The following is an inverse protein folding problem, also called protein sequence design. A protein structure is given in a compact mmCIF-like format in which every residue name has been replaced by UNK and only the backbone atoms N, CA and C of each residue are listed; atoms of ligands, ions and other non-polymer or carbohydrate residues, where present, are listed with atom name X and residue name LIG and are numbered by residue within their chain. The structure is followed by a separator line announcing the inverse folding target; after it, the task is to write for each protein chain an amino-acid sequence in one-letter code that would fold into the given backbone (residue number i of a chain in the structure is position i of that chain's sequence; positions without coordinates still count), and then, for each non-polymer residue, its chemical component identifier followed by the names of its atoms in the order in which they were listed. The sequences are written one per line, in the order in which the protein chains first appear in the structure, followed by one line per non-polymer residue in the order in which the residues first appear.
data_IF_658609089604
#
_entry.id   IF_658609089604
#
_cell.length_a   1.000
_cell.length_b   1.000
_cell.length_c   1.000
_cell.angle_alpha   90.00
_cell.angle_beta   90.00
_cell.angle_gamma   90.00
#
_symmetry.space_group_name_H-M   'P 1'
#
loop_
_entity.id
_entity.type
_entity.pdbx_description
1 polymer ?
#
# COMPACT_ATOMS: atom_id res chain seq x y z
N UNK A 1 35.73 20.26 -12.57
CA UNK A 1 36.37 18.80 -12.05
C UNK A 1 34.99 18.42 -11.33
N UNK A 2 33.95 17.24 -11.29
CA UNK A 2 32.90 16.81 -11.38
C UNK A 2 32.78 15.64 -10.87
N UNK A 3 33.60 15.33 -9.47
CA UNK A 3 34.03 14.16 -8.92
C UNK A 3 32.43 13.13 -8.63
N UNK A 4 32.82 12.07 -9.82
CA UNK A 4 31.85 10.85 -9.74
C UNK A 4 32.02 9.88 -8.81
N UNK A 5 31.35 10.00 -7.62
CA UNK A 5 31.44 8.82 -6.34
C UNK A 5 30.76 7.73 -7.03
N UNK A 6 31.76 6.78 -7.17
CA UNK A 6 31.22 5.68 -7.89
C UNK A 6 30.50 4.84 -7.14
N UNK A 7 29.24 4.78 -6.97
CA UNK A 7 28.26 3.51 -6.15
C UNK A 7 28.59 2.56 -6.32
N UNK A 8 29.44 1.98 -7.39
CA UNK A 8 30.16 0.33 -7.97
C UNK A 8 30.79 0.00 -7.02
N UNK A 9 31.32 0.38 -5.99
CA UNK A 9 32.15 -0.23 -5.02
C UNK A 9 31.96 -0.89 -3.62
N UNK A 10 30.63 -0.13 -3.31
CA UNK A 10 30.02 -0.41 -2.39
C UNK A 10 28.98 -2.41 -2.44
N UNK A 11 29.30 -2.77 -3.92
CA UNK A 11 28.51 -3.88 -3.81
C UNK A 11 29.65 -5.13 -3.79
N UNK A 12 31.28 -5.01 -3.48
CA UNK A 12 31.93 -5.70 -3.74
C UNK A 12 32.01 -6.26 -2.55
N UNK A 13 31.56 -5.76 -1.01
CA UNK A 13 32.32 -6.14 0.03
C UNK A 13 31.01 -7.24 1.23
N UNK A 14 30.21 -7.73 0.63
CA UNK A 14 29.55 -8.52 1.56
C UNK A 14 29.00 -10.20 0.65
N UNK A 15 30.24 -10.78 0.40
CA UNK A 15 30.79 -11.79 0.42
C UNK A 15 31.96 -12.34 1.22
N UNK A 16 31.49 -12.43 2.90
CA UNK A 16 32.64 -13.37 3.70
C UNK A 16 31.58 -13.96 4.67
N UNK A 17 31.97 -14.84 4.83
CA UNK A 17 31.62 -15.65 6.76
C UNK A 17 29.99 -16.49 6.23
N UNK A 18 30.18 -18.14 6.15
CA UNK A 18 29.29 -19.07 7.12
C UNK A 18 30.14 -19.14 8.40
N UNK A 19 29.10 -20.04 8.89
CA UNK A 19 29.05 -21.36 9.22
C UNK A 19 27.98 -22.59 9.20
N UNK A 20 27.85 -23.44 8.64
CA UNK A 20 27.23 -24.75 9.01
C UNK A 20 26.64 -25.00 10.67
N UNK A 21 25.76 -25.04 11.25
CA UNK A 21 25.16 -26.13 12.19
C UNK A 21 24.49 -26.44 11.81
N UNK A 22 24.98 -28.07 11.88
CA UNK A 22 23.81 -28.94 12.03
C UNK A 22 23.24 -29.45 13.71
N UNK A 23 22.29 -29.38 13.86
CA UNK A 23 22.05 -30.07 15.47
C UNK A 23 20.67 -30.36 15.26
N UNK A 24 20.77 -32.04 15.78
CA UNK A 24 19.32 -32.37 15.70
C UNK A 24 18.39 -31.85 16.83
N UNK A 25 16.63 -32.14 17.24
CA UNK A 25 15.98 -32.15 18.41
C UNK A 25 14.65 -31.84 18.07
N UNK A 26 13.75 -33.15 17.44
CA UNK A 26 13.08 -34.54 17.97
C UNK A 26 12.02 -33.60 19.81
N UNK A 27 10.82 -33.76 19.45
CA UNK A 27 9.94 -33.71 19.88
C UNK A 27 8.66 -32.83 21.40
N UNK A 28 7.89 -32.71 21.07
CA UNK A 28 6.55 -33.07 21.27
C UNK A 28 5.42 -33.26 20.64
N UNK A 29 4.85 -34.47 20.47
CA UNK A 29 3.34 -34.32 20.12
C UNK A 29 2.73 -34.01 21.22
N UNK A 30 1.32 -33.81 21.31
CA UNK A 30 0.31 -33.32 22.75
C UNK A 30 -0.53 -33.68 21.25
N UNK A 31 -1.44 -34.57 21.99
CA UNK A 31 -2.86 -35.33 21.24
C UNK A 31 -4.25 -33.87 21.58
N UNK A 32 -5.30 -34.10 20.41
CA UNK A 32 -6.44 -34.23 20.18
C UNK A 32 -7.27 -33.54 21.08
N UNK A 33 -7.95 -32.56 20.35
CA UNK A 33 -9.11 -32.59 20.55
C UNK A 33 -10.22 -32.11 21.66
N UNK A 34 -10.50 -30.72 21.82
CA UNK A 34 -11.18 -30.13 22.27
C UNK A 34 -11.84 -29.06 21.16
N UNK A 35 -12.76 -28.91 20.47
CA UNK A 35 -13.35 -27.93 19.85
C UNK A 35 -13.55 -26.42 20.71
N UNK A 36 -12.68 -25.39 20.45
CA UNK A 36 -12.57 -24.65 20.60
C UNK A 36 -13.79 -24.07 18.99
N UNK A 37 -14.72 -23.99 18.60
CA UNK A 37 -15.07 -22.68 17.41
C UNK A 37 -13.90 -21.48 17.64
N UNK A 38 -12.92 -21.41 16.93
CA UNK A 38 -12.53 -20.18 16.47
C UNK A 38 -13.33 -19.20 15.64
N UNK A 39 -14.26 -18.81 15.85
CA UNK A 39 -15.37 -17.80 15.04
C UNK A 39 -14.21 -17.38 14.59
N UNK A 40 -13.91 -17.17 13.26
CA UNK A 40 -13.80 -16.90 12.36
C UNK A 40 -14.57 -15.10 12.22
N UNK A 41 -13.53 -14.80 12.90
CA UNK A 41 -14.10 -13.04 12.77
C UNK A 41 -14.21 -12.88 11.44
N UNK A 42 -15.04 -11.79 10.70
CA UNK A 42 -14.98 -11.45 9.72
C UNK A 42 -13.25 -10.63 9.87
N UNK A 43 -12.13 -11.20 9.15
CA UNK A 43 -10.81 -10.32 9.10
C UNK A 43 -11.39 -9.27 8.63
N UNK A 44 -11.56 -8.05 9.34
CA UNK A 44 -12.18 -7.35 8.85
C UNK A 44 -11.21 -6.47 7.98
N UNK A 45 -12.09 -7.08 6.24
CA UNK A 45 -10.65 -6.70 5.17
C UNK A 45 -10.25 -5.54 5.03
N UNK A 46 -8.88 -5.42 5.21
CA UNK A 46 -7.87 -4.66 5.26
C UNK A 46 -8.25 -3.57 4.04
N UNK A 47 -8.69 -2.44 4.11
CA UNK A 47 -8.97 -1.75 3.26
C UNK A 47 -8.04 -1.58 2.26
N UNK A 48 -8.46 -2.73 1.01
CA UNK A 48 -6.72 -2.31 -0.39
C UNK A 48 -6.33 -1.11 -0.41
N UNK A 49 -6.67 -0.24 -0.29
CA UNK A 49 -6.69 1.14 -0.60
C UNK A 49 -5.45 2.12 0.66
N UNK A 50 -5.37 1.24 1.35
CA UNK A 50 -4.41 1.65 3.27
C UNK A 50 -2.94 1.32 2.46
N UNK A 51 -2.55 1.00 1.50
CA UNK A 51 -0.75 0.43 1.88
C UNK A 51 -0.22 1.58 0.76
N UNK A 52 0.31 2.79 1.80
CA UNK A 52 1.11 3.45 1.57
C UNK A 52 2.56 3.62 1.68
N UNK A 53 3.37 2.04 1.33
CA UNK A 53 4.44 2.04 1.67
C UNK A 53 5.52 2.55 0.37
N UNK A 54 4.96 2.30 -0.62
CA UNK A 54 5.64 3.05 -1.74
C UNK A 54 5.23 4.77 -2.18
N UNK A 55 4.68 5.49 -1.24
CA UNK A 55 4.62 6.37 -1.13
C UNK A 55 5.48 7.67 0.02
N UNK A 56 6.13 8.51 -0.86
CA UNK A 56 6.44 9.74 -0.51
C UNK A 56 5.55 10.57 0.80
N UNK A 57 6.99 10.68 2.12
CA UNK A 57 5.85 11.74 2.79
C UNK A 57 5.65 13.36 2.38
N UNK A 58 6.29 13.86 1.07
CA UNK A 58 5.45 14.97 0.64
C UNK A 58 4.52 14.74 -0.35
N UNK A 59 4.73 13.81 -0.88
CA UNK A 59 3.59 13.13 -1.43
C UNK A 59 1.94 13.08 -0.88
N UNK A 60 2.41 12.15 0.51
CA UNK A 60 1.47 12.33 1.79
C UNK A 60 0.63 13.27 2.04
N UNK A 61 1.57 14.83 2.47
CA UNK A 61 1.25 15.61 2.71
C UNK A 61 0.55 16.53 1.52
N UNK A 62 0.86 16.60 0.39
CA UNK A 62 0.40 16.83 -0.78
C UNK A 62 -1.10 16.45 -0.96
N UNK A 63 -1.17 15.14 -1.08
CA UNK A 63 -2.82 14.20 -0.72
C UNK A 63 -3.34 14.87 0.44
N UNK A 64 -2.61 15.57 1.23
CA UNK A 64 -3.40 15.94 2.93
C UNK A 64 -3.77 17.30 2.37
N UNK A 65 -3.03 17.83 1.89
CA UNK A 65 -3.24 19.88 1.38
C UNK A 65 -4.32 19.79 0.63
N UNK A 66 -4.46 18.48 -0.30
CA UNK A 66 -5.81 18.64 -0.97
C UNK A 66 -7.01 18.35 -0.84
N UNK A 67 -7.31 18.09 0.79
CA UNK A 67 -8.61 17.72 1.33
C UNK A 67 -8.84 16.12 0.81
N UNK A 68 -7.98 15.39 0.93
CA UNK A 68 -8.13 14.15 0.19
C UNK A 68 -9.05 13.18 1.44
N UNK A 69 -10.06 12.82 1.04
CA UNK A 69 -10.55 11.74 1.94
C UNK A 69 -11.51 10.47 1.42
N UNK A 70 -11.06 9.64 2.13
CA UNK A 70 -11.33 8.02 1.90
C UNK A 70 -13.11 7.59 1.30
N UNK A 71 -14.12 8.85 1.83
CA UNK A 71 -15.35 8.48 1.25
C UNK A 71 -15.82 10.16 1.40
N UNK A 72 -16.39 10.48 0.54
CA UNK A 72 -16.86 11.91 -0.34
C UNK A 72 -17.70 12.11 0.28
N UNK A 73 -17.66 13.68 1.44
CA UNK A 73 -19.15 14.60 1.78
C UNK A 73 -20.33 14.49 0.82
N UNK A 74 -19.94 14.60 -0.39
CA UNK A 74 -20.44 15.05 -1.28
C UNK A 74 -21.30 13.92 -2.77
N UNK A 75 -22.20 13.35 -2.26
CA UNK A 75 -22.63 12.50 -3.34
C UNK A 75 -22.44 12.21 -4.43
N UNK A 76 -22.54 13.47 -5.16
CA UNK A 76 -22.12 13.41 -6.83
C UNK A 76 -20.66 13.94 -7.10
N UNK A 77 -20.29 14.10 -6.04
CA UNK A 77 -18.69 14.64 -6.28
C UNK A 77 -17.63 13.71 -5.64
N UNK A 78 -17.10 12.41 -6.28
CA UNK A 78 -16.53 11.35 -5.48
C UNK A 78 -15.31 11.01 -6.85
N UNK A 79 -14.30 10.40 -6.62
CA UNK A 79 -13.31 10.39 -7.13
C UNK A 79 -14.08 9.15 -8.79
N UNK A 80 -14.24 8.44 -8.31
CA UNK A 80 -14.56 7.31 -9.32
C UNK A 80 -15.65 8.07 -10.50
N UNK A 81 -16.13 9.41 -10.48
CA UNK A 81 -16.87 10.46 -11.21
C UNK A 81 -16.29 11.55 -11.43
N UNK A 82 -14.87 11.36 -11.27
CA UNK A 82 -13.82 12.77 -11.44
C UNK A 82 -12.53 12.57 -12.80
N UNK A 83 -12.72 13.28 -13.34
CA UNK A 83 -11.86 13.56 -14.31
C UNK A 83 -10.57 13.64 -14.70
N UNK A 84 -9.97 13.62 -13.39
CA UNK A 84 -8.33 13.19 -12.57
C UNK A 84 -8.25 12.24 -12.54
N UNK A 85 -9.28 11.27 -12.29
CA UNK A 85 -8.83 9.98 -11.38
C UNK A 85 -8.48 8.89 -12.45
N UNK A 86 -7.40 8.60 -12.41
CA UNK A 86 -6.46 7.39 -13.30
C UNK A 86 -7.30 5.65 -12.44
N UNK A 87 -8.53 5.25 -13.51
CA UNK A 87 -8.91 3.79 -13.14
C UNK A 87 -7.69 2.78 -12.62
N UNK A 88 -8.19 1.49 -11.44
CA UNK A 88 -7.19 0.67 -11.43
C UNK A 88 -6.69 -0.09 -12.19
N UNK A 89 -5.48 -0.33 -12.62
CA UNK A 89 -5.36 -1.06 -13.37
C UNK A 89 -5.76 -2.92 -13.44
N UNK A 90 -6.07 -3.40 -13.96
CA UNK A 90 -6.37 -4.83 -13.90
C UNK A 90 -6.04 -5.71 -12.50
N UNK A 91 -6.42 -6.25 -11.72
CA UNK A 91 -6.28 -6.38 -10.59
C UNK A 91 -5.78 -5.39 -9.19
N UNK A 92 -6.17 -4.69 -9.43
CA UNK A 92 -6.05 -3.85 -8.55
C UNK A 92 -7.72 -3.24 -7.85
N UNK A 93 -7.33 -3.08 -6.47
CA UNK A 93 -9.13 -2.23 -6.15
C UNK A 93 -9.07 -0.67 -6.22
N UNK A 94 -7.75 -0.17 -5.71
CA UNK A 94 -7.85 0.96 -5.82
C UNK A 94 -7.67 1.80 -7.21
N UNK A 95 -7.74 3.23 -7.57
CA UNK A 95 -7.43 3.82 -8.46
C UNK A 95 -5.93 4.56 -8.33
N UNK A 96 -5.77 5.79 -8.76
CA UNK A 96 -5.28 6.91 -8.44
C UNK A 96 -5.65 7.91 -8.81
N UNK A 97 -4.75 9.06 -8.48
CA UNK A 97 -5.29 10.55 -8.97
C UNK A 97 -4.36 11.23 -9.77
N UNK A 98 -4.15 12.09 -10.98
CA UNK A 98 -3.38 13.24 -12.12
C UNK A 98 -2.85 14.41 -10.52
N UNK A 99 -3.10 14.22 -9.77
CA UNK A 99 -2.48 15.31 -8.95
C UNK A 99 -1.69 14.88 -7.45
N UNK A 100 -1.88 13.34 -7.26
CA UNK A 100 -1.10 13.07 -6.00
C UNK A 100 -0.85 11.81 -6.08
N UNK A 101 0.10 11.33 -5.33
CA UNK A 101 0.52 9.81 -5.02
C UNK A 101 -0.01 9.12 -4.29
N UNK A 102 -0.29 7.67 -4.54
CA UNK A 102 -0.96 6.81 -3.96
C UNK A 102 -2.22 5.93 -4.15
N UNK A 103 -2.58 5.69 -3.41
CA UNK A 103 -3.95 4.19 -3.99
C UNK A 103 -4.93 5.41 -4.09
N UNK A 104 -6.35 5.61 -4.30
CA UNK A 104 -7.25 6.51 -4.20
C UNK A 104 -8.86 5.40 -4.58
N UNK A 105 -9.53 5.47 -3.68
CA UNK A 105 -10.80 4.92 -3.77
C UNK A 105 -12.10 5.49 -4.58
N UNK A 106 -12.76 4.91 -5.34
CA UNK A 106 -13.70 5.30 -5.95
C UNK A 106 -14.25 6.48 -5.09
N UNK A 107 -15.14 5.97 -3.75
CA UNK A 107 -15.68 6.56 -2.78
C UNK A 107 -15.26 8.02 -2.32
N UNK A 108 -13.92 7.97 -2.73
CA UNK A 108 -13.08 9.50 -2.26
C UNK A 108 -13.23 10.76 -2.76
N UNK A 109 -12.72 11.70 -2.06
CA UNK A 109 -12.80 13.35 -2.84
C UNK A 109 -11.50 13.77 -2.09
N UNK A 110 -11.35 14.64 -2.94
CA UNK A 110 -10.46 16.26 -2.65
C UNK A 110 -11.32 17.39 -2.91
N UNK A 111 -10.84 18.52 -3.03
CA UNK A 111 -11.49 20.15 -3.17
C UNK A 111 -10.98 19.91 -4.68
N UNK A 112 -10.03 19.56 -5.16
CA UNK A 112 -9.81 19.81 -6.47
C UNK A 112 -10.94 18.69 -7.82
N UNK A 113 -11.94 18.24 -7.18
CA UNK A 113 -12.85 17.47 -7.62
C UNK A 113 -13.48 17.99 -9.04
N UNK A 114 -12.89 17.39 -10.05
CA UNK A 114 -13.28 18.00 -11.52
C UNK A 114 -14.41 17.23 -12.20
N UNK A 115 -15.44 17.58 -12.56
CA UNK A 115 -17.04 16.71 -13.28
C UNK A 115 -15.91 15.99 -14.73
N UNK A 116 -16.65 15.25 -14.63
CA UNK A 116 -16.24 14.24 -16.24
C UNK A 116 -17.14 15.16 -17.51
N UNK A 117 -16.61 15.74 -18.33
CA UNK A 117 -16.76 16.13 -19.11
C UNK A 117 -17.77 15.30 -20.30
N UNK A 118 -18.65 15.63 -20.84
CA UNK A 118 -19.46 14.68 -21.70
C UNK A 118 -18.65 15.79 -22.81
#
# INVERSE_FOLDING_TARGET
MRDSYSRRKFIEQIFAIGPATLGAGLLISSCQSETSSKQEEPKSGTDPCKDFSGVSENDLNTRKKLGYVDKSPQPESKCGNCNLFLPPKVARACGGCLLFKGPVLTSGYCTYWAPISK
#
